data_IF_194945522673
#
_entry.id   IF_194945522673
#
_cell.length_a   1.000
_cell.length_b   1.000
_cell.length_c   1.000
_cell.angle_alpha   90.00
_cell.angle_beta   90.00
_cell.angle_gamma   90.00
#
_symmetry.space_group_name_H-M   'P 1'
#
loop_
_entity.id
_entity.type
_entity.pdbx_description
1 polymer ?
#
# COMPACT_ATOMS: atom_id res chain seq x y z
N UNK A 1 27.61 -2.75 15.94
CA UNK A 1 27.51 -3.76 14.57
C UNK A 1 26.12 -4.38 15.54
N UNK A 2 25.75 -5.06 16.67
CA UNK A 2 24.73 -5.73 17.44
C UNK A 2 23.95 -4.81 17.60
N UNK A 3 24.04 -3.99 17.76
CA UNK A 3 23.06 -2.23 18.39
C UNK A 3 21.96 -2.92 17.09
N UNK A 4 22.95 -2.31 15.86
CA UNK A 4 22.34 -2.32 14.55
C UNK A 4 21.25 -3.24 14.44
N UNK A 5 21.92 -4.93 14.61
CA UNK A 5 20.95 -5.79 14.16
C UNK A 5 19.61 -6.15 15.23
N UNK A 6 20.04 -5.43 16.35
CA UNK A 6 19.39 -5.38 17.89
C UNK A 6 18.39 -4.58 16.89
N UNK A 7 18.34 -3.32 16.69
CA UNK A 7 17.48 -2.44 16.88
C UNK A 7 16.48 -2.87 15.87
N UNK A 8 17.11 -3.49 14.82
CA UNK A 8 16.30 -3.86 13.24
C UNK A 8 15.37 -4.69 13.68
N UNK A 9 15.61 -5.70 14.81
CA UNK A 9 14.44 -7.08 15.51
C UNK A 9 13.65 -6.46 16.21
N UNK A 10 13.92 -5.13 17.13
CA UNK A 10 13.03 -4.81 17.58
C UNK A 10 12.01 -3.87 16.80
N UNK A 11 12.41 -3.04 15.82
CA UNK A 11 11.99 -2.66 14.74
C UNK A 11 10.73 -3.12 14.14
N UNK A 12 10.90 -4.85 13.60
CA UNK A 12 10.35 -5.63 13.42
C UNK A 12 9.10 -6.30 14.24
N UNK A 13 9.66 -6.27 15.01
CA UNK A 13 8.55 -6.58 16.15
C UNK A 13 7.42 -5.62 16.56
N UNK A 14 8.23 -4.69 16.89
CA UNK A 14 6.88 -3.76 16.92
C UNK A 14 5.93 -3.49 15.55
N UNK A 15 6.66 -3.57 14.52
CA UNK A 15 5.93 -3.29 13.13
C UNK A 15 4.96 -4.58 13.30
N UNK A 16 5.23 -5.91 13.78
CA UNK A 16 4.46 -6.92 13.83
C UNK A 16 2.99 -7.07 14.56
N UNK A 17 3.09 -6.32 15.91
CA UNK A 17 2.73 -5.86 16.53
C UNK A 17 1.23 -4.69 16.31
N UNK A 18 1.97 -3.94 15.63
CA UNK A 18 1.18 -2.76 14.73
C UNK A 18 0.30 -3.78 13.81
N UNK A 19 0.39 -4.77 12.97
CA UNK A 19 -0.11 -5.56 12.23
C UNK A 19 -1.38 -5.92 12.61
N UNK A 20 -0.71 -7.08 13.50
CA UNK A 20 -1.68 -7.43 14.86
C UNK A 20 -2.93 -6.80 15.38
N UNK A 21 -2.95 -5.21 16.02
CA UNK A 21 -3.72 -4.69 16.19
C UNK A 21 -4.52 -3.92 14.94
N UNK A 22 -3.71 -3.23 13.86
CA UNK A 22 -4.30 -2.65 12.78
C UNK A 22 -5.23 -3.80 11.84
N UNK A 23 -4.79 -4.46 11.50
CA UNK A 23 -5.30 -5.09 10.20
C UNK A 23 -6.07 -6.71 11.22
N UNK A 24 -7.45 -6.93 11.03
CA UNK A 24 -8.50 -8.11 11.11
C UNK A 24 -6.80 -9.22 10.93
N UNK A 25 -8.03 -10.21 11.37
CA UNK A 25 -7.70 -11.27 10.97
C UNK A 25 -7.70 -11.62 9.15
N UNK A 26 -8.89 -11.25 8.81
CA UNK A 26 -9.24 -11.62 7.14
C UNK A 26 -8.17 -11.15 6.73
N UNK A 27 -7.84 -9.90 6.83
CA UNK A 27 -6.83 -9.40 6.44
C UNK A 27 -5.65 -9.40 6.27
N UNK A 28 -4.87 -10.06 7.32
CA UNK A 28 -3.82 -10.29 7.53
C UNK A 28 -3.61 -11.74 6.92
N UNK A 29 -4.40 -12.53 6.63
CA UNK A 29 -4.43 -13.92 5.77
C UNK A 29 -4.82 -13.40 4.66
N UNK A 30 -5.39 -12.24 3.72
CA UNK A 30 -5.70 -12.28 2.66
C UNK A 30 -3.57 -11.12 1.87
N UNK A 31 -3.15 -10.79 3.06
CA UNK A 31 -1.85 -10.11 3.06
C UNK A 31 -0.32 -11.46 2.76
N UNK A 32 -1.04 -12.24 3.79
CA UNK A 32 0.17 -13.87 3.60
C UNK A 32 -0.31 -14.68 2.34
N UNK A 33 -1.28 -14.59 1.91
CA UNK A 33 -2.14 -15.69 0.82
C UNK A 33 -2.07 -14.96 -0.88
N UNK A 34 -2.13 -13.65 -0.72
CA UNK A 34 -2.52 -13.21 -2.26
C UNK A 34 -0.82 -12.08 -2.18
N UNK A 35 -0.43 -11.47 -0.97
CA UNK A 35 0.54 -10.76 -1.36
C UNK A 35 0.38 -9.31 -0.94
N UNK A 36 -1.11 -9.27 -1.20
CA UNK A 36 -1.47 -7.93 -0.88
C UNK A 36 -2.46 -7.61 -0.32
N UNK A 37 -2.46 -6.15 0.45
CA UNK A 37 -3.76 -5.95 1.38
C UNK A 37 -5.06 -5.14 0.21
N UNK A 38 -6.27 -5.55 0.09
CA UNK A 38 -7.42 -4.41 -0.57
C UNK A 38 -7.80 -3.66 0.49
N UNK A 39 -8.32 -2.35 0.18
CA UNK A 39 -8.62 -1.52 1.22
C UNK A 39 -9.57 -0.69 -0.40
N UNK A 40 -11.05 -0.86 0.10
CA UNK A 40 -12.24 -0.36 -0.90
C UNK A 40 -12.31 1.54 -0.48
N UNK A 41 -12.17 2.09 -1.79
CA UNK A 41 -12.02 3.26 -1.45
C UNK A 41 -13.35 3.84 -0.57
N UNK A 42 -13.44 4.97 0.14
CA UNK A 42 -14.25 5.70 0.70
C UNK A 42 -15.03 6.98 -0.08
N UNK A 43 -14.49 6.75 -1.23
CA UNK A 43 -14.58 8.85 -1.57
C UNK A 43 -15.23 7.84 -3.18
N UNK A 44 -14.65 7.04 -3.80
CA UNK A 44 -15.19 6.75 -5.35
C UNK A 44 -15.82 4.94 -5.29
N UNK A 45 -16.99 5.11 -4.95
CA UNK A 45 -17.83 3.59 -5.44
C UNK A 45 -17.16 2.99 -5.88
N UNK A 46 -16.78 1.82 -6.03
CA UNK A 46 -16.52 1.15 -7.32
C UNK A 46 -14.63 0.83 -7.01
N UNK A 47 -13.81 1.87 -6.69
CA UNK A 47 -12.66 1.83 -6.57
C UNK A 47 -11.97 1.04 -5.39
N UNK A 48 -11.07 -0.13 -6.09
CA UNK A 48 -10.38 -0.62 -4.46
C UNK A 48 -9.00 -0.42 -5.12
N UNK A 49 -8.26 -0.51 -3.95
CA UNK A 49 -6.68 -0.48 -3.56
C UNK A 49 -5.79 -1.98 -2.87
N UNK A 50 -5.04 -1.88 -3.82
CA UNK A 50 -4.05 -3.38 -3.57
C UNK A 50 -3.22 -2.80 -2.70
N UNK A 51 -2.78 -3.02 -1.80
CA UNK A 51 -1.57 -2.34 -0.98
C UNK A 51 -0.53 -3.95 -1.16
N UNK A 52 0.81 -3.81 -1.31
CA UNK A 52 1.46 -4.82 -1.33
C UNK A 52 2.05 -5.57 -0.16
N UNK A 53 2.81 -6.16 -0.03
CA UNK A 53 3.52 -6.65 1.29
C UNK A 53 4.77 -5.21 1.17
N UNK A 54 5.67 -4.86 0.34
CA UNK A 54 6.15 -3.61 0.20
C UNK A 54 6.25 -2.28 0.28
N UNK A 55 4.30 -2.14 0.30
CA UNK A 55 3.85 -1.09 0.47
C UNK A 55 3.93 -0.32 -0.50
N UNK A 56 4.52 -0.59 -2.21
CA UNK A 56 4.81 0.25 -2.83
C UNK A 56 5.06 -0.32 -4.24
N UNK A 57 4.41 -0.28 -5.44
CA UNK A 57 3.28 0.68 -5.99
C UNK A 57 2.05 -0.19 -5.01
N UNK A 58 0.97 0.93 -5.13
CA UNK A 58 -0.23 1.16 -4.79
C UNK A 58 -0.89 0.30 -6.01
N UNK A 59 -1.70 -0.90 -6.40
CA UNK A 59 -2.02 -0.81 -7.47
C UNK A 59 -3.89 0.11 -7.24
N UNK A 60 -4.55 0.72 -8.07
CA UNK A 60 -5.72 1.17 -7.88
C UNK A 60 -6.69 0.47 -9.22
N UNK A 61 -7.38 0.09 -8.57
CA UNK A 61 -8.67 -0.58 -9.59
C UNK A 61 -9.76 0.08 -9.83
N UNK A 62 -9.92 0.84 -11.12
CA UNK A 62 -10.95 2.19 -10.83
C UNK A 62 -12.23 1.09 -11.52
N UNK A 63 -13.32 1.96 -11.36
CA UNK A 63 -15.20 0.86 -11.54
C UNK A 63 -15.13 0.59 -12.70
N UNK A 64 -14.01 1.37 -13.62
CA UNK A 64 -14.22 1.51 -15.38
C UNK A 64 -13.52 0.57 -15.75
N UNK A 65 -12.58 -0.23 -15.13
CA UNK A 65 -11.51 -1.92 -15.29
C UNK A 65 -9.89 -1.01 -15.59
N UNK A 66 -9.92 0.16 -15.31
CA UNK A 66 -8.55 0.49 -15.86
C UNK A 66 -8.03 0.32 -13.73
N UNK A 67 -6.52 0.15 -14.55
CA UNK A 67 -5.56 -0.16 -13.48
C UNK A 67 -4.84 1.00 -13.50
N UNK A 68 -4.67 1.84 -12.27
CA UNK A 68 -3.17 2.65 -12.31
C UNK A 68 -2.55 2.30 -10.93
N UNK A 69 -0.84 2.58 -11.15
CA UNK A 69 0.01 2.65 -10.26
C UNK A 69 0.26 3.97 -9.36
N UNK A 70 0.13 3.86 -8.01
CA UNK A 70 0.36 5.07 -7.20
C UNK A 70 1.98 4.77 -6.32
N UNK A 71 2.90 5.28 -6.48
CA UNK A 71 3.78 5.17 -5.80
C UNK A 71 4.24 6.19 -4.76
N UNK A 72 3.86 6.35 -2.92
CA UNK A 72 4.44 6.99 -1.95
C UNK A 72 5.09 6.31 -1.25
N UNK A 73 6.15 7.12 -0.97
CA UNK A 73 7.57 6.56 -0.54
C UNK A 73 7.34 6.86 1.07
N UNK A 74 7.56 6.07 1.99
CA UNK A 74 6.95 6.45 3.03
C UNK A 74 8.94 6.60 3.66
N UNK A 75 9.26 6.68 4.90
CA UNK A 75 10.41 6.93 5.39
C UNK A 75 10.98 5.74 5.75
N UNK A 76 11.98 5.65 5.08
CA UNK A 76 12.71 4.16 4.62
C UNK A 76 13.45 4.18 6.00
N UNK A 77 13.21 4.17 7.02
CA UNK A 77 13.51 3.55 8.56
C UNK A 77 12.05 2.33 8.89
N UNK A 78 11.33 2.52 7.85
CA UNK A 78 9.94 2.00 8.51
C UNK A 78 9.78 0.47 7.82
N UNK A 79 9.41 -0.22 8.83
CA UNK A 79 9.71 -1.78 8.47
C UNK A 79 8.86 -1.98 7.07
N UNK A 80 9.07 -3.13 6.38
CA UNK A 80 7.80 -3.09 5.86
C UNK A 80 6.68 -3.44 5.87
N UNK A 81 6.19 -4.40 7.54
CA UNK A 81 4.81 -4.56 8.02
C UNK A 81 4.37 -2.92 8.14
N UNK A 82 4.59 -2.02 8.61
CA UNK A 82 4.38 -0.75 8.85
C UNK A 82 3.96 0.40 7.50
N UNK A 83 4.90 -0.09 6.43
CA UNK A 83 4.38 0.61 5.05
C UNK A 83 3.30 0.04 5.10
N UNK A 84 2.78 -1.02 4.71
CA UNK A 84 1.35 -1.43 4.66
C UNK A 84 0.10 -0.69 5.87
N UNK A 85 0.70 -0.66 6.73
CA UNK A 85 -0.12 -0.46 7.75
C UNK A 85 -0.48 1.09 7.59
N UNK A 86 0.32 2.35 7.24
CA UNK A 86 0.67 3.55 6.86
C UNK A 86 -0.21 3.70 5.96
N UNK A 87 -0.24 3.13 4.61
CA UNK A 87 -0.98 2.97 3.56
C UNK A 87 -2.71 2.62 3.26
N UNK A 88 -2.39 1.75 4.30
CA UNK A 88 -3.88 1.47 4.51
C UNK A 88 -4.49 2.67 5.40
N UNK A 89 -4.22 2.72 6.31
CA UNK A 89 -4.74 4.16 7.11
C UNK A 89 -4.83 5.35 6.44
N UNK A 90 -3.95 5.75 5.86
CA UNK A 90 -4.18 7.11 4.75
C UNK A 90 -4.84 6.85 3.77
N UNK A 91 -5.32 5.49 3.02
CA UNK A 91 -5.94 5.51 2.29
C UNK A 91 -7.62 5.40 2.89
N UNK A 92 -7.56 4.89 3.88
CA UNK A 92 -8.93 5.05 4.34
C UNK A 92 -9.51 6.49 5.44
N UNK A 93 -8.33 7.00 5.63
CA UNK A 93 -8.77 8.30 6.46
C UNK A 93 -8.26 10.04 5.51
N UNK A 94 -7.26 9.50 4.59
CA UNK A 94 -7.15 10.01 4.08
C UNK A 94 -6.75 10.49 2.29
N UNK A 95 -7.39 9.64 1.58
CA UNK A 95 -7.79 9.13 0.39
C UNK A 95 -7.39 10.06 -0.75
N UNK A 96 -8.13 11.23 -0.38
CA UNK A 96 -7.46 12.63 -1.58
C UNK A 96 -6.06 13.43 -1.19
N UNK A 97 -5.79 13.08 0.18
CA UNK A 97 -4.43 13.71 0.05
C UNK A 97 -3.13 12.61 -0.02
N UNK A 98 -3.75 11.63 0.26
CA UNK A 98 -2.99 10.41 -0.58
C UNK A 98 -2.51 10.62 -1.98
N UNK A 99 -3.79 10.69 -2.79
CA UNK A 99 -3.46 10.81 -3.92
C UNK A 99 -2.50 12.11 -4.50
N UNK A 100 -2.49 13.54 -3.61
CA UNK A 100 -2.06 14.53 -3.74
C UNK A 100 -0.64 14.40 -3.48
N UNK A 101 -0.08 13.42 -2.62
CA UNK A 101 1.46 12.86 -2.29
C UNK A 101 1.84 12.21 -3.13
N UNK A 102 0.76 10.86 -3.63
CA UNK A 102 1.78 10.05 -4.50
C UNK A 102 2.05 10.30 -6.04
N UNK A 103 2.83 9.44 -6.30
CA UNK A 103 3.47 9.75 -7.76
C UNK A 103 2.86 8.42 -9.06
N UNK A 104 2.41 8.73 -9.49
CA UNK A 104 1.85 7.82 -10.19
C UNK A 104 2.78 7.35 -11.39
N UNK A 105 2.98 6.11 -11.18
CA UNK A 105 4.18 5.27 -11.77
C UNK A 105 4.14 4.50 -12.90
N UNK A 106 2.57 4.65 -13.03
CA UNK A 106 2.12 3.58 -14.59
C UNK A 106 0.84 3.20 -14.93
N UNK A 107 0.37 2.54 -15.94
CA UNK A 107 -1.23 1.99 -16.01
C UNK A 107 -1.11 0.61 -16.54
N UNK A 108 -1.20 -0.06 -15.94
CA UNK A 108 -0.88 -1.56 -16.08
C UNK A 108 -2.57 -1.74 -17.28
N UNK A 109 -2.40 -1.32 -18.32
CA UNK A 109 -3.62 -1.50 -18.99
C UNK A 109 -3.29 -3.07 -20.18
N UNK A 110 -4.14 -3.14 -20.38
CA UNK A 110 -3.76 -4.09 -21.45
C UNK A 110 -3.42 -3.84 -22.57
N UNK A 111 -3.07 -2.65 -22.76
CA UNK A 111 -2.44 -1.92 -24.09
C UNK A 111 -2.64 -0.41 -23.53
N UNK A 112 -2.09 0.21 -24.55
CA UNK A 112 -2.00 1.43 -23.70
C UNK A 112 -1.18 2.24 -22.59
N UNK A 113 -1.02 0.77 -22.23
CA UNK A 113 0.53 0.84 -21.24
C UNK A 113 1.58 1.41 -21.59
N UNK A 114 1.99 2.45 -20.62
CA UNK A 114 3.24 3.54 -21.01
C UNK A 114 3.16 4.52 -21.85
N UNK A 115 1.80 4.57 -22.66
CA UNK A 115 2.17 5.76 -23.41
C UNK A 115 1.15 6.65 -23.22
N UNK A 116 1.63 7.83 -22.82
CA UNK A 116 0.75 9.23 -22.31
C UNK A 116 0.29 8.56 -20.67
N UNK A 117 0.98 7.93 -20.42
CA UNK A 117 0.86 7.87 -19.08
C UNK A 117 0.25 8.55 -18.05
N UNK A 118 0.84 9.92 -18.27
CA UNK A 118 0.11 11.28 -17.35
C UNK A 118 -0.38 12.34 -17.87
N UNK A 119 0.01 12.13 -19.18
CA UNK A 119 -0.54 13.26 -20.20
C UNK A 119 -1.52 13.20 -20.78
#
# INVERSE_FOLDING_TARGET
MLDWIRRRREAAHRADALVQRVLSEAERAQLRRNGFLEVLSSGVSGRKYRIPRGGSPVAVLEPDGRVLYLCLQPDSAMAQAEVVVAHKLLLEGAEEDYWQRANPVGRAMGRGFGRRLFG
#
